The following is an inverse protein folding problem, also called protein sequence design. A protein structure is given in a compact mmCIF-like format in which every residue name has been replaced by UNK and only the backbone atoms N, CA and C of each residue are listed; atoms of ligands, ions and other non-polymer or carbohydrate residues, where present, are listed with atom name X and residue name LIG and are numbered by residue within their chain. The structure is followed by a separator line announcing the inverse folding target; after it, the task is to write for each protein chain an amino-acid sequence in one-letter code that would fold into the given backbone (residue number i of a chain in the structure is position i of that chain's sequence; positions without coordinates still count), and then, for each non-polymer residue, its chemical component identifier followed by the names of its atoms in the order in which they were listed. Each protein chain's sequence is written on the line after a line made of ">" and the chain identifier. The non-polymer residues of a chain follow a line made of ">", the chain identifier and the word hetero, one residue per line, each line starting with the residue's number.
data_IF_164898280610
#
_entry.id   IF_164898280610
#
_cell.length_a   1.000
_cell.length_b   1.000
_cell.length_c   1.000
_cell.angle_alpha   90.00
_cell.angle_beta   90.00
_cell.angle_gamma   90.00
#
_symmetry.space_group_name_H-M   'P 1'
#
loop_
_entity.id
_entity.type
_entity.pdbx_description
1 polymer ?
#
# COMPACT_ATOMS: atom_id res chain seq x y z
N UNK A 1 22.82 -12.67 -41.62
CA UNK A 1 22.63 -14.60 -41.98
C UNK A 1 23.37 -15.00 -41.33
N UNK A 2 23.15 -16.13 -40.46
CA UNK A 2 23.61 -16.39 -38.65
C UNK A 2 23.63 -16.26 -37.67
N UNK A 3 22.78 -16.19 -37.79
CA UNK A 3 22.19 -15.87 -36.35
C UNK A 3 22.67 -17.75 -35.64
N UNK A 4 22.81 -17.63 -34.22
CA UNK A 4 22.77 -18.97 -33.78
C UNK A 4 24.65 -19.29 -33.29
N UNK A 5 24.87 -19.08 -31.81
CA UNK A 5 26.02 -19.46 -31.35
C UNK A 5 26.20 -18.68 -29.81
N UNK A 6 24.62 -19.31 -28.74
CA UNK A 6 25.50 -19.27 -27.30
C UNK A 6 23.94 -19.33 -26.72
N UNK A 7 24.15 -20.25 -26.89
CA UNK A 7 22.33 -21.53 -25.63
C UNK A 7 22.95 -22.74 -25.80
N UNK A 8 23.91 -22.89 -24.81
CA UNK A 8 24.53 -24.38 -24.48
C UNK A 8 25.52 -24.46 -22.97
N UNK A 9 24.64 -24.12 -22.27
CA UNK A 9 25.05 -24.59 -20.85
C UNK A 9 23.91 -24.55 -19.61
N UNK A 10 22.85 -24.91 -19.49
CA UNK A 10 21.63 -25.34 -19.08
C UNK A 10 20.84 -26.43 -18.92
N UNK A 11 21.34 -27.19 -20.00
CA UNK A 11 20.37 -28.39 -20.55
C UNK A 11 21.30 -30.31 -20.23
N UNK A 12 21.45 -30.17 -18.99
CA UNK A 12 21.66 -31.36 -18.17
C UNK A 12 21.36 -31.63 -17.25
N UNK A 13 19.77 -32.02 -16.85
CA UNK A 13 18.95 -32.90 -16.15
C UNK A 13 18.02 -32.70 -16.46
N UNK A 14 17.32 -34.26 -16.35
CA UNK A 14 16.12 -34.91 -17.30
C UNK A 14 16.08 -35.28 -18.28
N UNK A 15 16.39 -36.14 -19.14
CA UNK A 15 16.23 -37.22 -20.00
C UNK A 15 16.63 -38.04 -19.79
N UNK A 16 15.76 -39.56 -19.19
CA UNK A 16 15.89 -40.45 -19.20
C UNK A 16 14.30 -41.18 -18.86
N UNK A 17 13.63 -41.63 -19.98
CA UNK A 17 12.39 -42.31 -19.92
C UNK A 17 11.33 -41.66 -20.85
N UNK A 18 11.41 -41.46 -21.91
CA UNK A 18 10.14 -41.28 -22.62
C UNK A 18 10.50 -42.08 -24.10
N UNK A 19 10.12 -42.99 -24.14
CA UNK A 19 9.31 -43.92 -25.60
C UNK A 19 8.19 -44.54 -24.72
N UNK A 20 6.85 -43.59 -25.23
CA UNK A 20 5.90 -44.39 -25.97
C UNK A 20 4.86 -43.20 -26.54
N UNK A 21 4.43 -43.39 -27.57
CA UNK A 21 3.41 -42.99 -28.64
C UNK A 21 2.17 -42.36 -28.27
N UNK A 22 1.97 -41.33 -28.39
CA UNK A 22 0.90 -40.36 -28.29
C UNK A 22 -1.08 -41.34 -28.80
N UNK A 23 -1.28 -41.42 -27.67
CA UNK A 23 -3.25 -42.00 -27.61
C UNK A 23 -3.75 -40.78 -27.02
N UNK A 24 -4.59 -40.00 -27.78
CA UNK A 24 -5.38 -39.17 -27.26
C UNK A 24 -7.06 -39.63 -26.90
N UNK A 25 -6.46 -39.29 -25.12
CA UNK A 25 -7.91 -39.31 -24.83
C UNK A 25 -7.65 -39.61 -22.65
N UNK A 26 -7.45 -38.55 -21.89
CA UNK A 26 -8.23 -38.42 -20.97
C UNK A 26 -7.77 -37.46 -19.72
N UNK A 27 -8.04 -36.49 -19.84
CA UNK A 27 -7.92 -35.65 -18.52
C UNK A 27 -8.25 -35.83 -17.86
N UNK A 28 -7.68 -36.50 -17.19
CA UNK A 28 -8.17 -37.50 -15.50
C UNK A 28 -8.78 -36.74 -15.01
N UNK A 29 -10.05 -36.53 -14.38
CA UNK A 29 -11.31 -36.28 -13.80
C UNK A 29 -10.58 -36.27 -12.35
N UNK A 30 -9.72 -37.15 -11.66
CA UNK A 30 -9.31 -37.10 -10.57
C UNK A 30 -8.03 -35.90 -10.60
N UNK A 31 -7.44 -35.37 -11.30
CA UNK A 31 -6.33 -33.87 -11.65
C UNK A 31 -7.45 -33.11 -11.35
N UNK A 32 -8.55 -32.80 -12.01
CA UNK A 32 -9.48 -31.38 -11.64
C UNK A 32 -9.94 -31.46 -10.50
N UNK A 33 -10.69 -32.75 -10.12
CA UNK A 33 -11.54 -32.50 -8.74
C UNK A 33 -10.15 -32.35 -7.49
N UNK A 34 -9.04 -32.81 -7.77
CA UNK A 34 -8.35 -32.83 -6.70
C UNK A 34 -7.32 -31.19 -6.58
N UNK A 35 -7.40 -30.57 -8.19
CA UNK A 35 -7.44 -29.02 -7.94
C UNK A 35 -8.06 -28.13 -7.98
N UNK A 36 -9.66 -28.68 -8.13
CA UNK A 36 -10.70 -27.65 -7.54
C UNK A 36 -10.51 -27.87 -6.12
N UNK A 37 -10.68 -28.82 -5.52
CA UNK A 37 -10.31 -28.96 -3.86
C UNK A 37 -9.22 -28.47 -3.11
N UNK A 38 -8.19 -28.26 -3.76
CA UNK A 38 -7.32 -27.21 -3.39
C UNK A 38 -7.51 -25.83 -3.71
N UNK A 39 -8.34 -25.19 -4.57
CA UNK A 39 -9.11 -24.07 -5.21
C UNK A 39 -9.85 -23.94 -4.27
N UNK A 40 -10.77 -24.37 -3.79
CA UNK A 40 -11.98 -24.55 -2.87
C UNK A 40 -11.27 -24.24 -1.06
N UNK A 41 -10.41 -25.03 -1.58
CA UNK A 41 -9.57 -25.07 0.28
C UNK A 41 -8.64 -23.62 0.59
N UNK A 42 -8.34 -23.32 -0.35
CA UNK A 42 -7.44 -22.30 -0.64
C UNK A 42 -8.94 -20.64 -0.39
N UNK A 43 -9.84 -21.36 -1.44
CA UNK A 43 -10.86 -20.20 -0.96
C UNK A 43 -11.58 -20.13 0.39
N UNK A 44 -11.29 -21.04 1.20
CA UNK A 44 -11.52 -21.43 2.27
C UNK A 44 -10.33 -20.94 3.35
N UNK A 45 -9.49 -20.84 2.87
CA UNK A 45 -8.62 -20.07 3.65
C UNK A 45 -8.50 -18.75 3.79
N UNK A 46 -8.78 -18.37 2.32
CA UNK A 46 -8.94 -16.97 2.18
C UNK A 46 -10.03 -16.40 3.12
N UNK A 47 -11.15 -17.20 2.89
CA UNK A 47 -12.35 -16.87 3.52
C UNK A 47 -12.24 -16.77 5.06
N UNK A 48 -11.72 -18.08 5.63
CA UNK A 48 -11.05 -17.73 6.81
C UNK A 48 -10.18 -16.68 7.32
N UNK A 49 -8.86 -16.38 6.51
CA UNK A 49 -7.84 -15.56 6.57
C UNK A 49 -8.97 -13.79 6.78
N UNK A 50 -9.73 -13.82 5.75
CA UNK A 50 -10.69 -12.77 5.70
C UNK A 50 -11.45 -12.87 7.28
N UNK A 51 -12.12 -13.66 7.84
CA UNK A 51 -12.77 -13.93 8.83
C UNK A 51 -11.82 -13.70 10.26
N UNK A 52 -10.35 -14.24 10.05
CA UNK A 52 -9.17 -13.39 10.81
C UNK A 52 -9.21 -12.16 10.82
N UNK A 53 -9.19 -11.20 9.62
CA UNK A 53 -8.89 -9.79 9.32
C UNK A 53 -9.78 -9.31 9.76
N UNK A 54 -11.00 -9.45 9.46
CA UNK A 54 -12.39 -8.93 9.62
C UNK A 54 -12.81 -9.75 10.83
N UNK A 55 -11.70 -10.24 11.55
CA UNK A 55 -12.13 -10.47 13.60
C UNK A 55 -11.12 -8.98 13.94
N UNK A 56 -12.30 -7.98 13.49
CA UNK A 56 -12.72 -7.13 13.97
C UNK A 56 -13.75 -6.32 14.99
N UNK A 57 -13.80 -7.66 15.76
CA UNK A 57 -14.83 -7.30 16.69
C UNK A 57 -15.25 -6.21 16.61
N UNK A 58 -16.32 -5.69 16.53
CA UNK A 58 -17.16 -4.53 17.04
C UNK A 58 -16.22 -3.35 17.01
N UNK A 59 -15.25 -3.34 15.94
CA UNK A 59 -14.23 -2.17 15.90
C UNK A 59 -14.51 -0.43 14.38
N UNK A 60 -15.42 -1.70 14.09
CA UNK A 60 -15.68 -0.74 12.21
C UNK A 60 -16.76 0.57 13.04
N UNK A 61 -16.18 1.90 12.46
CA UNK A 61 -17.09 2.75 11.65
C UNK A 61 -18.56 1.94 10.90
N UNK A 62 -19.43 1.36 11.97
CA UNK A 62 -20.76 1.33 10.64
C UNK A 62 -21.17 2.50 10.11
N UNK A 63 -20.21 2.14 8.68
CA UNK A 63 -20.78 3.34 7.47
C UNK A 63 -22.05 2.34 6.49
N UNK A 64 -22.36 1.13 6.61
CA UNK A 64 -23.51 1.29 6.57
C UNK A 64 -24.61 1.85 6.78
N UNK A 65 -25.42 2.11 8.05
CA UNK A 65 -26.11 2.41 9.17
C UNK A 65 -25.81 3.77 9.84
N UNK A 66 -24.43 3.85 9.89
CA UNK A 66 -24.02 4.83 10.97
C UNK A 66 -23.35 3.92 12.02
N UNK A 67 -22.14 4.58 12.82
CA UNK A 67 -22.01 3.90 14.29
C UNK A 67 -23.03 4.02 15.06
N UNK A 68 -23.55 3.09 16.33
CA UNK A 68 -23.99 3.33 17.24
C UNK A 68 -24.50 4.38 18.09
N UNK A 69 -22.65 4.90 18.66
CA UNK A 69 -22.40 5.42 19.33
C UNK A 69 -22.02 6.24 18.40
N UNK A 70 -21.64 7.81 18.63
CA UNK A 70 -20.60 8.83 17.45
C UNK A 70 -19.41 8.93 18.51
N UNK A 71 -18.40 8.87 18.03
CA UNK A 71 -16.83 9.09 18.76
C UNK A 71 -16.69 10.35 18.64
N UNK A 72 -15.82 11.05 19.49
CA UNK A 72 -15.38 12.55 19.04
C UNK A 72 -14.36 12.45 18.21
N UNK A 73 -13.53 11.48 17.78
CA UNK A 73 -12.74 11.70 16.65
C UNK A 73 -12.76 10.45 15.60
N UNK A 74 -13.08 10.49 14.59
CA UNK A 74 -12.84 9.24 13.77
C UNK A 74 -11.85 9.52 12.74
N UNK A 75 -10.98 8.27 12.98
CA UNK A 75 -9.90 8.30 11.51
C UNK A 75 -10.00 6.95 10.22
N UNK A 76 -10.55 7.53 9.06
CA UNK A 76 -10.22 7.05 8.12
C UNK A 76 -8.69 6.63 7.13
N UNK A 77 -8.18 5.94 6.98
CA UNK A 77 -7.36 5.40 6.54
C UNK A 77 -7.18 4.64 5.01
N UNK A 78 -5.91 4.95 4.41
CA UNK A 78 -5.92 4.34 3.00
C UNK A 78 -4.70 3.39 2.91
N UNK A 79 -4.92 2.32 3.07
CA UNK A 79 -3.76 1.45 2.45
C UNK A 79 -2.90 0.98 1.66
N UNK A 80 -2.03 0.66 1.00
CA UNK A 80 -0.78 0.93 0.14
C UNK A 80 -1.22 0.29 -0.81
N UNK A 81 -0.51 -0.22 -1.85
CA UNK A 81 -0.68 -1.02 -3.13
C UNK A 81 -0.58 -2.50 -2.93
N UNK A 82 -1.43 -3.21 -2.97
CA UNK A 82 -1.50 -4.83 -2.49
C UNK A 82 -1.74 -5.39 -1.26
N UNK A 83 -1.69 -4.16 -0.61
CA UNK A 83 -2.44 -4.36 0.95
C UNK A 83 -3.48 -5.20 1.16
N UNK A 84 -3.67 -6.24 1.94
CA UNK A 84 -5.03 -7.32 1.90
C UNK A 84 -6.13 -5.73 2.09
N UNK A 85 -7.47 -6.06 2.13
CA UNK A 85 -8.97 -5.36 2.58
C UNK A 85 -8.54 -4.39 3.58
N UNK A 86 -9.46 -3.12 3.80
CA UNK A 86 -9.60 -2.36 4.90
C UNK A 86 -8.40 -1.72 5.01
N UNK A 87 -7.47 -2.39 6.23
CA UNK A 87 -6.23 -1.48 6.43
C UNK A 87 -4.90 -2.33 6.43
N UNK A 88 -5.01 -3.15 5.71
CA UNK A 88 -3.48 -3.97 5.23
C UNK A 88 -3.40 -5.15 6.76
N UNK A 89 -1.96 -5.02 6.26
CA UNK A 89 -1.36 -5.96 7.54
C UNK A 89 -0.37 -5.40 7.68
N UNK A 90 0.16 -4.59 6.99
CA UNK A 90 1.44 -3.63 6.82
C UNK A 90 1.55 -2.49 7.79
N UNK A 91 1.76 -1.41 7.25
CA UNK A 91 1.61 0.29 8.04
C UNK A 91 0.61 0.38 8.61
N UNK A 92 -0.65 0.51 7.96
CA UNK A 92 -1.49 1.00 8.92
C UNK A 92 -2.06 0.46 9.68
N UNK A 93 -2.25 -1.36 9.89
CA UNK A 93 -2.67 -1.92 11.00
C UNK A 93 -1.86 -1.08 12.24
N UNK A 94 -0.68 -1.40 12.09
CA UNK A 94 0.22 -0.78 13.11
C UNK A 94 0.16 0.42 13.80
N UNK A 95 -0.63 1.54 12.89
CA UNK A 95 -0.81 2.47 13.18
C UNK A 95 -2.23 2.70 13.62
N UNK A 96 -3.15 1.77 13.34
CA UNK A 96 -4.29 1.99 14.25
C UNK A 96 -3.88 1.73 15.61
N UNK A 97 -3.37 0.09 16.07
CA UNK A 97 -3.10 -0.28 17.01
C UNK A 97 -2.38 0.90 17.77
N UNK A 98 -1.37 1.26 17.46
CA UNK A 98 -0.80 2.87 18.23
C UNK A 98 -1.51 3.93 18.27
N UNK A 99 -2.54 4.35 17.61
CA UNK A 99 -3.21 5.26 17.98
C UNK A 99 -4.48 5.27 18.59
N UNK A 100 -5.07 3.89 18.50
CA UNK A 100 -6.31 3.36 19.57
C UNK A 100 -5.79 3.34 21.45
N UNK A 101 -4.18 2.33 21.04
CA UNK A 101 -3.80 2.52 22.41
C UNK A 101 -3.11 3.52 23.19
N UNK A 102 -3.40 5.18 22.40
CA UNK A 102 -3.02 5.98 23.11
C UNK A 102 -4.17 6.98 23.51
N UNK A 103 -5.54 6.48 23.25
CA UNK A 103 -6.83 6.52 23.48
C UNK A 103 -7.28 5.51 24.21
N UNK A 104 -6.94 4.80 25.15
CA UNK A 104 -6.95 3.50 25.46
C UNK A 104 -7.89 2.46 25.33
N UNK A 105 -8.37 2.36 23.94
CA UNK A 105 -9.03 1.70 22.91
C UNK A 105 -10.11 2.22 23.46
N UNK A 106 -10.63 3.37 24.07
CA UNK A 106 -11.90 3.96 23.68
C UNK A 106 -12.60 4.53 23.07
N UNK A 107 -13.69 3.46 22.69
CA UNK A 107 -14.35 4.10 20.95
C UNK A 107 -15.29 5.28 20.94
N UNK A 108 -15.40 5.52 22.21
CA UNK A 108 -15.91 6.81 22.50
C UNK A 108 -15.24 8.25 21.72
N UNK A 109 -14.02 8.26 22.06
CA UNK A 109 -12.86 8.90 21.91
C UNK A 109 -12.50 9.15 20.52
N UNK A 110 -12.16 8.06 20.31
CA UNK A 110 -11.48 7.60 18.93
C UNK A 110 -11.75 6.49 18.18
N UNK A 111 -12.18 6.21 16.87
CA UNK A 111 -12.74 4.61 16.04
C UNK A 111 -11.84 5.17 14.37
N UNK A 112 -11.25 4.03 14.45
CA UNK A 112 -10.12 3.87 13.09
C UNK A 112 -10.96 3.11 12.43
N UNK A 113 -11.02 3.25 10.63
CA UNK A 113 -11.73 2.51 9.65
C UNK A 113 -10.87 2.47 8.44
N UNK A 114 -10.22 1.52 7.82
CA UNK A 114 -9.64 1.50 6.73
C UNK A 114 -11.12 1.92 5.53
N UNK A 115 -9.97 2.01 4.50
CA UNK A 115 -10.78 2.71 3.29
C UNK A 115 -11.43 1.02 2.62
N UNK A 116 -12.14 1.18 2.19
CA UNK A 116 -12.65 -0.37 1.47
C UNK A 116 -13.70 0.12 0.49
N UNK A 117 -14.88 -0.98 0.57
CA UNK A 117 -15.95 -0.66 -0.55
C UNK A 117 -16.90 0.48 0.22
N UNK A 118 -17.47 1.25 -0.43
CA UNK A 118 -18.53 2.37 -0.20
C UNK A 118 -19.44 2.64 -1.28
N UNK A 119 -20.38 2.18 -1.14
CA UNK A 119 -21.46 2.80 -2.23
C UNK A 119 -21.00 2.53 -4.18
N UNK A 120 -20.54 1.11 -4.19
CA UNK A 120 -20.01 0.40 -5.30
C UNK A 120 -18.67 1.38 -6.05
N UNK A 121 -18.02 1.88 -5.23
CA UNK A 121 -16.75 2.20 -4.82
C UNK A 121 -15.98 1.24 -4.28
N UNK A 122 -14.91 0.11 -5.01
CA UNK A 122 -14.18 -0.71 -4.89
C UNK A 122 -12.76 0.44 -4.24
N UNK A 123 -12.18 0.06 -3.23
CA UNK A 123 -10.64 0.45 -3.26
C UNK A 123 -9.80 -1.14 -3.68
N UNK A 124 -9.26 -1.43 -4.49
CA UNK A 124 -8.80 -2.78 -4.95
C UNK A 124 -7.36 -2.69 -4.28
N UNK A 125 -6.75 -1.59 -4.17
CA UNK A 125 -5.26 -1.06 -3.39
C UNK A 125 -4.35 -1.85 -4.70
N UNK A 126 -5.01 -1.83 -6.45
CA UNK A 126 -4.50 -2.35 -6.88
C UNK A 126 -2.91 -1.25 -7.79
N UNK A 127 -2.19 -2.40 -8.47
CA UNK A 127 -0.39 -1.88 -8.64
C UNK A 127 -1.24 -1.18 -10.25
N UNK A 128 -2.11 -1.94 -11.15
CA UNK A 128 -1.95 -1.23 -12.47
C UNK A 128 -2.67 -0.63 -12.75
N UNK A 129 -4.30 -0.21 -12.23
CA UNK A 129 -5.36 0.42 -12.71
C UNK A 129 -5.29 1.11 -12.34
N UNK A 130 -5.13 1.23 -10.38
CA UNK A 130 -5.75 2.77 -9.78
C UNK A 130 -4.18 3.26 -9.32
N UNK A 131 -3.18 2.10 -9.02
CA UNK A 131 -1.83 3.08 -9.14
C UNK A 131 -1.16 3.74 -10.55
N UNK A 132 -0.78 2.83 -11.13
CA UNK A 132 0.10 2.96 -12.29
C UNK A 132 -0.81 4.04 -13.78
N UNK A 133 -2.27 3.74 -13.72
CA UNK A 133 -3.20 4.58 -14.35
C UNK A 133 -3.42 6.15 -13.66
N UNK A 134 -3.93 5.95 -12.65
CA UNK A 134 -4.34 6.79 -12.05
C UNK A 134 -3.39 7.69 -11.23
N UNK A 135 -2.65 7.22 -11.16
CA UNK A 135 -1.99 7.98 -10.21
C UNK A 135 -2.90 7.88 -8.50
N UNK A 136 -2.83 6.76 -8.08
CA UNK A 136 -3.79 6.47 -6.70
C UNK A 136 -5.52 6.36 -7.27
N UNK A 137 -6.04 5.51 -6.48
CA UNK A 137 -7.42 4.70 -6.67
C UNK A 137 -8.39 5.89 -6.49
N UNK A 138 -9.40 6.23 -8.18
CA UNK A 138 -10.49 7.74 -8.00
C UNK A 138 -11.12 6.79 -7.25
N UNK A 139 -11.61 5.28 -7.28
CA UNK A 139 -12.98 4.45 -6.54
C UNK A 139 -12.45 4.72 -5.11
N UNK A 140 -11.10 4.78 -4.30
CA UNK A 140 -11.17 4.74 -3.14
C UNK A 140 -10.65 5.98 -2.57
N UNK A 141 -10.90 6.62 -3.54
CA UNK A 141 -10.98 8.37 -3.06
C UNK A 141 -12.58 8.60 -2.62
N UNK A 142 -12.94 8.82 -3.78
CA UNK A 142 -14.56 8.32 -3.41
C UNK A 142 -15.24 7.96 -2.41
N UNK A 143 -14.69 6.62 -2.12
CA UNK A 143 -15.43 5.87 -1.15
C UNK A 143 -14.66 6.38 0.16
N UNK A 144 -13.91 6.86 0.32
CA UNK A 144 -13.05 7.65 2.12
C UNK A 144 -14.16 9.02 1.92
N UNK A 145 -14.18 9.86 0.62
CA UNK A 145 -15.09 10.81 1.28
C UNK A 145 -16.55 10.39 1.67
N UNK A 146 -16.88 9.13 0.51
CA UNK A 146 -18.67 9.06 1.03
C UNK A 146 -18.42 8.16 2.36
N UNK A 147 -17.68 7.54 3.20
CA UNK A 147 -17.35 7.12 4.01
C UNK A 147 -17.40 8.21 5.14
N UNK A 148 -16.55 9.20 5.05
CA UNK A 148 -16.68 9.80 6.01
C UNK A 148 -18.03 11.02 6.24
N UNK A 149 -18.21 11.10 4.77
CA UNK A 149 -20.02 12.04 4.68
C UNK A 149 -20.57 11.36 5.32
N UNK A 150 -21.20 9.81 5.71
CA UNK A 150 -22.20 8.99 6.00
C UNK A 150 -21.71 8.94 7.48
N UNK A 151 -20.56 9.03 7.86
CA UNK A 151 -20.29 9.00 9.62
C UNK A 151 -20.61 10.55 9.87
N UNK A 152 -20.33 11.82 8.66
CA UNK A 152 -20.72 12.93 9.08
C UNK A 152 -21.94 13.68 9.19
N UNK A 153 -23.05 12.77 8.81
CA UNK A 153 -24.27 13.02 8.80
C UNK A 153 -24.82 12.47 10.03
N UNK A 154 -24.49 11.19 10.56
CA UNK A 154 -25.08 10.88 11.33
C UNK A 154 -24.52 11.27 13.04
N UNK A 155 -23.19 11.96 12.84
CA UNK A 155 -22.47 12.24 14.03
C UNK A 155 -21.92 13.45 13.67
N UNK A 156 -22.93 14.56 14.11
CA UNK A 156 -22.63 16.18 14.02
C UNK A 156 -21.59 16.85 14.43
N UNK A 157 -21.08 16.38 15.61
CA UNK A 157 -20.31 16.72 16.26
C UNK A 157 -18.58 15.93 16.04
N UNK A 158 -18.42 14.83 14.81
CA UNK A 158 -17.27 14.21 15.64
C UNK A 158 -16.38 14.97 14.83
N UNK A 159 -15.11 14.96 14.51
CA UNK A 159 -13.72 15.26 14.05
C UNK A 159 -13.46 14.36 13.12
N UNK A 160 -12.58 14.64 11.95
CA UNK A 160 -12.18 13.38 11.12
C UNK A 160 -11.14 13.56 11.12
N UNK A 161 -10.11 12.98 10.57
CA UNK A 161 -8.72 12.65 10.49
C UNK A 161 -8.39 11.71 9.48
N UNK A 162 -8.02 12.27 8.30
CA UNK A 162 -7.50 11.32 7.24
C UNK A 162 -6.10 10.66 7.06
N UNK A 163 -5.69 10.06 6.74
CA UNK A 163 -4.50 9.08 6.85
C UNK A 163 -4.45 8.26 5.51
N UNK A 164 -3.19 7.98 5.10
CA UNK A 164 -2.76 7.07 4.07
C UNK A 164 -1.38 6.90 3.75
N UNK A 165 -1.17 5.49 3.34
CA UNK A 165 0.65 5.02 3.91
C UNK A 165 0.46 4.64 1.47
N UNK A 166 1.69 5.28 1.33
CA UNK A 166 1.79 4.87 -0.10
C UNK A 166 1.17 5.29 -1.26
N UNK A 167 0.49 4.13 -2.44
CA UNK A 167 -0.75 4.77 -2.90
C UNK A 167 -2.25 5.31 -2.12
N UNK A 168 -2.26 4.82 -0.86
CA UNK A 168 -3.46 5.21 -0.24
C UNK A 168 -3.19 6.61 0.56
N UNK A 169 -1.89 7.55 0.27
CA UNK A 169 -1.23 9.15 0.78
C UNK A 169 -2.11 9.99 -0.66
N UNK A 170 -2.28 8.86 -1.45
CA UNK A 170 -2.47 9.57 -3.12
C UNK A 170 -4.44 9.29 -2.87
N UNK A 171 -4.88 8.57 -2.57
CA UNK A 171 -6.20 8.18 -2.49
C UNK A 171 -6.70 9.31 -1.25
N UNK A 172 -6.32 9.18 0.61
CA UNK A 172 -6.40 10.55 0.70
C UNK A 172 -6.20 12.11 0.37
N UNK A 173 -5.80 12.27 -0.40
CA UNK A 173 -5.36 13.82 -1.58
C UNK A 173 -6.58 13.37 -1.66
N UNK A 174 -6.74 12.54 -3.04
CA UNK A 174 -7.70 12.92 -3.69
C UNK A 174 -9.08 13.30 -3.09
N UNK A 175 -9.62 12.20 -2.13
CA UNK A 175 -10.83 12.04 -1.64
C UNK A 175 -11.17 14.04 -1.11
N UNK A 176 -10.03 15.02 -0.84
CA UNK A 176 -10.76 16.34 -0.59
C UNK A 176 -11.38 16.76 -1.97
N UNK A 177 -11.17 16.14 -2.92
CA UNK A 177 -12.13 16.65 -4.05
C UNK A 177 -13.88 16.30 -3.93
N UNK A 178 -14.06 15.25 -3.36
CA UNK A 178 -15.38 14.84 -3.16
C UNK A 178 -15.40 14.85 -1.57
N UNK A 179 -15.35 14.81 -0.76
CA UNK A 179 -16.05 15.20 0.32
C UNK A 179 -16.97 16.51 0.50
N UNK A 180 -18.02 16.54 1.29
CA UNK A 180 -18.96 17.37 1.34
C UNK A 180 -18.19 18.63 2.18
N UNK A 181 -18.40 19.98 1.88
CA UNK A 181 -17.93 21.18 2.58
C UNK A 181 -18.15 21.18 3.80
N UNK A 182 -19.74 20.59 4.72
CA UNK A 182 -19.66 20.61 6.33
C UNK A 182 -18.81 19.77 6.43
N UNK A 183 -17.88 18.27 5.93
CA UNK A 183 -17.48 17.49 6.22
C UNK A 183 -16.43 18.08 7.01
N UNK A 184 -15.52 18.34 4.98
CA UNK A 184 -14.15 19.04 5.39
C UNK A 184 -13.83 20.12 6.06
N UNK A 185 -15.05 20.85 6.58
CA UNK A 185 -14.27 22.40 7.70
C UNK A 185 -14.66 20.99 8.93
N UNK A 186 -14.51 19.68 9.16
CA UNK A 186 -14.77 18.73 9.79
C UNK A 186 -13.33 18.03 10.42
N UNK A 187 -12.68 17.75 9.00
CA UNK A 187 -11.06 17.62 8.52
C UNK A 187 -10.57 18.03 10.06
N UNK A 188 -9.76 17.40 10.87
CA UNK A 188 -8.70 18.19 11.45
C UNK A 188 -6.94 17.78 11.24
N UNK A 189 -7.52 17.06 10.71
CA UNK A 189 -5.68 16.50 10.12
C UNK A 189 -5.61 15.56 8.93
N UNK A 190 -4.68 15.98 7.79
CA UNK A 190 -4.40 14.85 7.25
C UNK A 190 -2.71 14.35 7.07
N UNK A 191 -2.68 12.86 7.33
CA UNK A 191 -1.31 12.51 7.67
C UNK A 191 -1.01 11.88 6.51
N UNK A 192 0.29 11.43 6.37
CA UNK A 192 0.82 10.69 5.01
C UNK A 192 2.07 9.74 5.75
N UNK A 193 2.37 8.49 5.34
CA UNK A 193 4.00 7.30 5.32
C UNK A 193 3.75 7.44 3.50
N UNK A 194 5.18 7.81 3.54
CA UNK A 194 5.72 7.66 2.10
C UNK A 194 4.65 7.91 0.94
N UNK A 195 4.64 9.05 0.65
CA UNK A 195 3.80 10.34 0.41
C UNK A 195 4.00 10.23 -1.33
N UNK A 196 3.83 9.49 -2.05
CA UNK A 196 3.85 9.08 -3.70
C UNK A 196 3.91 10.77 -4.16
N UNK A 197 2.90 11.50 -3.94
CA UNK A 197 2.83 12.94 -4.51
C UNK A 197 3.53 13.39 -5.57
N UNK A 198 4.39 13.52 -5.20
CA UNK A 198 5.61 14.65 -6.32
C UNK A 198 6.38 13.57 -7.34
N UNK A 199 5.81 11.49 -7.56
CA UNK A 199 6.26 11.39 -8.61
C UNK A 199 5.12 11.18 -9.86
N UNK A 200 4.09 12.67 -9.94
CA UNK A 200 2.52 12.27 -10.36
C UNK A 200 2.69 13.83 -11.02
N UNK A 201 3.70 14.91 -10.12
CA UNK A 201 3.40 15.90 -10.84
C UNK A 201 3.72 16.05 -11.81
N UNK A 202 4.48 15.72 -12.80
CA UNK A 202 4.75 15.70 -14.03
C UNK A 202 3.15 14.81 -15.40
N UNK A 203 2.15 13.85 -14.22
CA UNK A 203 1.60 13.40 -15.72
C UNK A 203 0.33 14.47 -15.50
N UNK A 204 -0.16 14.71 -16.45
CA UNK A 204 -1.22 16.06 -16.57
C UNK A 204 -2.75 15.62 -16.55
N UNK A 205 -2.82 14.93 -16.47
CA UNK A 205 -3.95 13.67 -16.41
C UNK A 205 -4.06 13.16 -14.86
N UNK A 206 -3.28 13.51 -14.14
CA UNK A 206 -3.46 13.23 -12.10
C UNK A 206 -2.87 14.52 -12.02
N UNK A 207 -4.33 14.59 -11.15
CA UNK A 207 -4.23 16.50 -10.26
C UNK A 207 -4.79 15.91 -8.98
N UNK A 208 -3.82 16.61 -7.86
CA UNK A 208 -4.28 16.50 -6.48
C UNK A 208 -4.79 17.57 -5.89
N UNK A 209 -6.38 17.64 -5.31
CA UNK A 209 -6.97 19.01 -4.66
C UNK A 209 -6.03 19.60 -3.55
N UNK A 210 -6.18 20.71 -3.56
CA UNK A 210 -5.82 21.75 -2.21
C UNK A 210 -6.13 20.99 -1.21
N UNK A 211 -5.38 20.87 -0.31
CA UNK A 211 -5.90 20.59 1.17
C UNK A 211 -6.16 21.50 1.90
N UNK A 212 -7.16 22.28 2.39
CA UNK A 212 -8.04 22.95 3.19
C UNK A 212 -6.77 23.06 4.41
N UNK A 213 -6.85 25.16 4.13
CA UNK A 213 -5.82 25.79 5.08
C UNK A 213 -5.40 25.19 6.41
N UNK A 214 -6.71 25.10 7.47
CA UNK A 214 -7.31 24.97 8.70
C UNK A 214 -6.39 23.09 8.83
N UNK A 215 -6.43 22.56 8.10
CA UNK A 215 -6.01 21.03 8.07
C UNK A 215 -4.83 21.23 8.22
N UNK A 216 -4.48 20.00 9.65
CA UNK A 216 -3.21 19.92 10.14
C UNK A 216 -2.52 18.99 8.95
N UNK A 217 -1.33 19.13 8.20
CA UNK A 217 -0.81 17.84 7.31
C UNK A 217 0.49 17.50 8.06
N UNK A 218 0.58 16.19 8.69
CA UNK A 218 1.63 15.41 8.42
C UNK A 218 1.86 14.61 7.64
N UNK A 219 3.40 14.99 7.01
CA UNK A 219 3.62 13.96 6.25
C UNK A 219 5.08 13.62 6.85
N UNK A 220 4.97 11.77 6.30
CA UNK A 220 5.95 11.16 7.61
C UNK A 220 7.05 10.60 5.82
N UNK A 221 8.20 10.79 6.07
CA UNK A 221 8.94 10.65 5.00
C UNK A 221 10.89 10.09 5.20
N UNK A 222 10.91 9.14 5.32
CA UNK A 222 12.50 8.01 5.78
C UNK A 222 13.40 8.33 4.51
N UNK A 223 14.48 8.86 4.72
CA UNK A 223 16.08 9.18 3.92
C UNK A 223 15.85 7.88 2.77
N UNK A 224 16.05 7.94 1.49
CA UNK A 224 16.42 7.29 0.40
C UNK A 224 14.78 6.37 0.15
N UNK A 225 13.86 6.83 1.00
CA UNK A 225 12.29 6.51 0.16
C UNK A 225 12.13 7.20 -0.76
N UNK A 226 12.04 6.73 -1.94
CA UNK A 226 11.98 7.80 -3.33
C UNK A 226 10.83 8.16 -3.94
N UNK A 227 9.76 7.32 -3.22
CA UNK A 227 8.41 7.81 -3.94
C UNK A 227 8.07 9.55 -3.02
N UNK A 228 9.00 9.25 -1.32
CA UNK A 228 8.18 10.81 -1.34
C UNK A 228 9.22 12.21 -1.32
N UNK A 229 10.49 11.61 -1.60
CA UNK A 229 11.73 12.69 -1.99
C UNK A 229 12.40 12.50 -3.47
N UNK A 230 12.72 14.25 -3.66
CA UNK A 230 13.24 13.21 -4.96
C UNK A 230 14.41 12.99 -5.49
N UNK A 231 14.69 12.07 -6.55
CA UNK A 231 15.59 11.00 -6.53
C UNK A 231 15.19 9.80 -7.21
N UNK A 232 14.35 9.36 -7.84
CA UNK A 232 13.77 8.25 -8.51
C UNK A 232 14.21 8.11 -9.29
N UNK A 233 14.57 9.47 -10.23
CA UNK A 233 15.78 9.48 -11.41
C UNK A 233 16.81 9.30 -11.27
N UNK A 234 17.49 9.80 -10.23
CA UNK A 234 19.09 9.52 -10.39
C UNK A 234 18.92 8.26 -9.32
N UNK A 235 18.21 7.31 -8.85
CA UNK A 235 18.09 6.10 -8.73
C UNK A 235 18.24 4.97 -9.79
N UNK A 236 17.16 5.35 -10.44
CA UNK A 236 16.49 4.39 -11.59
C UNK A 236 16.89 5.15 -13.26
N UNK A 237 17.63 6.28 -13.08
CA UNK A 237 18.13 7.05 -14.67
C UNK A 237 19.12 6.05 -14.97
N UNK A 238 19.69 5.44 -14.28
CA UNK A 238 20.91 4.36 -14.65
C UNK A 238 20.40 3.06 -15.10
N UNK A 239 19.02 2.93 -14.92
CA UNK A 239 18.60 1.63 -15.17
C UNK A 239 18.16 1.30 -16.73
N UNK A 240 18.99 0.01 -17.23
CA UNK A 240 18.52 -0.19 -18.91
C UNK A 240 17.33 -1.17 -18.93
N UNK A 241 16.77 -0.73 -19.75
CA UNK A 241 15.23 -1.42 -20.07
C UNK A 241 15.76 -2.63 -20.31
N UNK A 242 16.63 -3.39 -20.38
CA UNK A 242 17.21 -4.72 -20.93
C UNK A 242 16.84 -5.27 -19.38
N UNK A 243 15.54 -6.35 -19.62
CA UNK A 243 14.87 -7.31 -18.13
C UNK A 243 15.84 -7.84 -17.23
N UNK A 244 17.06 -8.56 -17.63
CA UNK A 244 18.11 -8.98 -16.79
C UNK A 244 19.22 -7.82 -16.34
N UNK A 245 19.30 -6.92 -16.88
CA UNK A 245 20.17 -5.61 -16.45
C UNK A 245 19.67 -5.14 -15.18
N UNK A 246 18.33 -4.81 -15.75
CA UNK A 246 17.28 -4.26 -15.06
C UNK A 246 16.91 -4.92 -13.86
N UNK A 247 16.91 -6.30 -13.77
CA UNK A 247 16.95 -6.67 -12.57
C UNK A 247 18.27 -7.17 -11.44
N UNK A 248 19.13 -7.23 -12.05
CA UNK A 248 20.51 -6.66 -11.14
C UNK A 248 20.62 -5.74 -10.68
N UNK A 249 20.46 -4.73 -11.79
CA UNK A 249 20.38 -2.78 -10.96
C UNK A 249 19.07 -2.86 -9.76
N UNK A 250 18.10 -3.62 -9.75
CA UNK A 250 17.19 -3.51 -9.00
C UNK A 250 17.93 -4.19 -7.94
N UNK A 251 18.28 -5.39 -7.54
CA UNK A 251 18.87 -6.12 -7.02
C UNK A 251 19.60 -5.39 -5.92
N UNK A 252 20.98 -5.12 -6.90
CA UNK A 252 21.77 -4.07 -6.48
C UNK A 252 21.37 -2.65 -5.18
N UNK A 253 20.05 -2.31 -5.48
CA UNK A 253 19.01 -1.22 -4.90
C UNK A 253 18.93 -1.72 -3.69
N UNK A 254 18.13 -3.25 -3.97
CA UNK A 254 17.67 -3.40 -2.88
C UNK A 254 18.48 -3.60 -1.80
N UNK A 255 19.94 -4.54 -1.85
CA UNK A 255 20.86 -4.97 -1.19
C UNK A 255 21.56 -3.77 -0.26
N UNK A 256 22.10 -2.62 -1.20
CA UNK A 256 22.57 -1.89 -0.95
C UNK A 256 21.69 -1.25 0.00
N UNK A 257 20.48 -0.97 0.07
CA UNK A 257 19.27 -0.23 0.72
C UNK A 257 19.04 -1.22 2.37
N UNK A 258 19.49 -2.20 2.03
CA UNK A 258 19.56 -3.49 3.03
C UNK A 258 20.25 -2.79 4.11
N UNK A 259 21.65 -2.84 3.59
CA UNK A 259 22.96 -2.37 3.95
C UNK A 259 23.13 -1.35 4.54
N UNK A 260 22.68 0.18 4.39
CA UNK A 260 22.46 1.25 5.21
C UNK A 260 21.62 1.66 5.82
N UNK A 261 20.43 1.03 5.29
CA UNK A 261 19.06 1.63 6.31
C UNK A 261 18.13 0.76 6.92
N UNK A 262 19.28 -0.03 7.68
CA UNK A 262 19.13 -1.44 8.92
C UNK A 262 19.68 -1.23 9.95
N UNK A 263 20.24 0.36 9.89
CA UNK A 263 21.30 0.88 10.65
C UNK A 263 20.35 1.17 12.22
N UNK A 264 20.33 0.68 13.43
CA UNK A 264 19.43 1.30 14.83
C UNK A 264 18.00 -0.15 15.04
N UNK A 265 17.93 -0.88 13.96
CA UNK A 265 16.79 -1.74 13.83
C UNK A 265 17.19 -3.44 14.58
N UNK A 266 16.59 -4.18 15.52
CA UNK A 266 17.09 -5.50 15.84
C UNK A 266 17.38 -6.33 14.58
N UNK A 267 18.07 -7.13 14.90
CA UNK A 267 17.85 -8.73 14.43
C UNK A 267 16.71 -9.05 13.69
N UNK A 268 15.74 -8.89 14.43
CA UNK A 268 14.48 -9.65 14.32
C UNK A 268 13.96 -9.05 13.06
N UNK A 269 13.91 -7.34 13.29
CA UNK A 269 13.08 -6.43 12.45
C UNK A 269 13.99 -6.35 11.18
N UNK A 270 15.29 -6.48 11.08
CA UNK A 270 15.86 -6.86 9.87
C UNK A 270 15.77 -7.98 9.46
N UNK A 271 15.31 -9.76 9.59
CA UNK A 271 15.00 -10.11 9.24
C UNK A 271 13.39 -10.54 8.11
N UNK A 272 12.40 -9.56 9.26
CA UNK A 272 11.16 -10.05 8.51
C UNK A 272 11.58 -8.54 7.95
N UNK A 273 12.10 -7.40 7.58
CA UNK A 273 11.94 -6.71 6.55
C UNK A 273 12.59 -7.52 5.33
N UNK A 274 13.65 -8.08 5.42
CA UNK A 274 14.03 -8.70 4.45
C UNK A 274 12.95 -9.96 3.49
N UNK A 275 12.41 -10.49 4.29
CA UNK A 275 10.94 -11.27 4.27
C UNK A 275 9.59 -10.41 3.12
N UNK A 276 9.41 -9.27 4.16
CA UNK A 276 8.59 -8.33 3.62
C UNK A 276 9.51 -8.05 1.86
N UNK A 277 10.06 -7.38 1.90
CA UNK A 277 11.23 -6.86 0.84
C UNK A 277 11.04 -7.99 -0.21
N UNK A 278 11.36 -9.45 0.05
CA UNK A 278 11.92 -10.24 -0.93
C UNK A 278 10.38 -10.56 -1.49
N UNK A 279 9.00 -10.63 -0.15
CA UNK A 279 7.90 -10.70 -0.62
C UNK A 279 6.94 -9.52 -1.95
N UNK A 280 7.59 -8.34 -1.36
CA UNK A 280 6.92 -7.44 -2.07
C UNK A 280 7.68 -7.74 -3.88
N UNK A 281 8.94 -7.71 -3.60
CA UNK A 281 9.99 -7.96 -4.74
C UNK A 281 9.22 -9.25 -5.53
N UNK A 282 9.16 -10.40 -4.98
CA UNK A 282 8.08 -11.92 -5.61
C UNK A 282 6.69 -11.33 -5.88
N UNK A 283 5.68 -10.70 -5.56
CA UNK A 283 4.26 -10.32 -5.79
C UNK A 283 4.65 -9.33 -7.21
N UNK A 284 5.62 -8.35 -6.70
CA UNK A 284 5.95 -7.37 -8.24
C UNK A 284 6.46 -8.49 -9.48
N UNK A 285 6.84 -9.48 -9.17
CA UNK A 285 7.35 -10.41 -10.28
C UNK A 285 6.84 -11.28 -10.67
N UNK A 286 5.59 -11.69 -9.76
CA UNK A 286 4.85 -12.60 -10.28
C UNK A 286 3.59 -12.41 -10.83
N UNK A 287 3.30 -10.34 -10.85
CA UNK A 287 2.36 -9.54 -11.81
C UNK A 287 3.19 -9.25 -12.63
N UNK A 288 4.56 -9.16 -12.87
CA UNK A 288 5.27 -8.73 -14.28
C UNK A 288 4.69 -9.89 -15.71
N UNK A 289 4.75 -11.31 -15.39
CA UNK A 289 4.06 -11.92 -16.47
C UNK A 289 2.08 -11.81 -17.16
N UNK A 290 1.62 -11.01 -16.26
CA UNK A 290 -0.16 -11.03 -16.29
C UNK A 290 0.26 -9.60 -16.81
N UNK A 291 0.97 -8.57 -17.02
CA UNK A 291 1.68 -7.91 -17.54
C UNK A 291 1.59 -8.65 -19.16
N UNK A 292 0.54 -8.26 -19.63
CA UNK A 292 0.48 -8.37 -21.60
C UNK A 292 1.73 -7.65 -22.28
N UNK A 293 2.32 -7.97 -23.52
CA UNK A 293 2.94 -7.49 -24.75
C UNK A 293 2.29 -5.80 -24.73
N UNK A 294 1.56 -5.58 -24.28
CA UNK A 294 0.40 -4.13 -24.28
C UNK A 294 1.02 -3.13 -23.00
N UNK A 295 1.12 -3.96 -22.30
CA UNK A 295 1.29 -3.52 -20.41
C UNK A 295 3.03 -3.54 -20.33
N UNK A 296 3.55 -4.48 -21.12
CA UNK A 296 5.38 -4.17 -21.37
C UNK A 296 5.64 -3.04 -22.41
N UNK A 297 4.31 -2.56 -23.06
CA UNK A 297 4.90 -0.96 -24.00
C UNK A 297 4.37 0.23 -22.95
N UNK A 298 3.34 0.02 -21.67
CA UNK A 298 3.05 0.63 -21.20
C UNK A 298 4.14 0.53 -19.76
N UNK A 299 4.63 -0.04 -19.62
CA UNK A 299 5.91 -0.26 -18.18
C UNK A 299 7.13 0.16 -18.90
N UNK A 300 7.48 -0.18 -20.29
CA UNK A 300 8.77 -0.02 -20.86
C UNK A 300 8.36 1.09 -21.70
N UNK A 301 7.49 1.54 -22.28
CA UNK A 301 7.38 2.64 -23.67
C UNK A 301 6.49 3.38 -22.73
N UNK A 302 6.14 3.96 -21.60
CA UNK A 302 5.82 4.85 -21.04
C UNK A 302 6.06 5.16 -19.62
N UNK A 303 7.12 4.97 -19.34
CA UNK A 303 7.91 5.76 -18.37
C UNK A 303 7.19 5.86 -16.77
N UNK A 304 5.77 5.09 -16.69
CA UNK A 304 5.52 5.16 -15.31
C UNK A 304 5.65 3.89 -14.14
N UNK A 305 6.02 3.03 -14.61
CA UNK A 305 6.84 2.17 -14.07
C UNK A 305 7.77 2.37 -12.76
N UNK A 306 8.97 2.95 -13.15
CA UNK A 306 9.49 3.55 -12.54
C UNK A 306 8.80 4.54 -10.94
N UNK A 307 7.68 4.82 -10.80
CA UNK A 307 6.80 5.49 -9.71
C UNK A 307 6.48 4.55 -9.33
N UNK A 308 6.11 3.08 -9.31
CA UNK A 308 5.63 2.29 -8.39
C UNK A 308 6.90 1.62 -7.98
N UNK A 309 8.25 1.54 -8.43
CA UNK A 309 9.60 0.98 -7.71
C UNK A 309 9.57 1.16 -6.33
N UNK A 310 9.47 0.18 -5.57
CA UNK A 310 9.49 0.39 -3.99
C UNK A 310 11.19 -0.31 -3.92
N UNK A 311 11.68 0.35 -3.09
CA UNK A 311 12.89 0.23 -2.26
C UNK A 311 12.58 -0.32 -1.19
N UNK A 312 13.28 -1.30 -0.46
CA UNK A 312 13.14 -1.56 0.93
C UNK A 312 12.66 -0.47 1.82
N UNK A 313 13.52 0.50 2.19
CA UNK A 313 13.21 1.38 3.02
C UNK A 313 11.65 2.03 2.83
N UNK A 314 10.78 1.84 1.76
CA UNK A 314 9.54 2.01 1.75
C UNK A 314 8.60 1.35 2.89
N UNK A 315 9.09 0.29 3.53
CA UNK A 315 8.51 -0.27 3.80
C UNK A 315 9.00 -0.36 5.35
N UNK A 316 9.49 0.58 5.65
CA UNK A 316 10.28 0.80 7.21
C UNK A 316 9.30 1.54 7.90
N UNK A 317 8.34 1.96 7.90
CA UNK A 317 7.40 3.41 8.71
C UNK A 317 6.67 2.26 9.89
N UNK A 318 6.63 0.82 9.82
CA UNK A 318 6.14 0.10 10.98
C UNK A 318 7.14 -0.77 11.87
N UNK A 319 8.54 -0.76 11.07
CA UNK A 319 9.64 -1.48 12.00
C UNK A 319 10.32 -0.06 12.31
N UNK A 320 10.61 0.77 11.85
CA UNK A 320 11.27 1.81 12.78
C UNK A 320 10.27 3.23 14.12
N UNK A 321 9.32 2.12 14.26
CA UNK A 321 8.76 2.82 15.28
C UNK A 321 8.09 4.02 14.56
N UNK A 322 7.72 4.17 13.18
CA UNK A 322 7.23 5.67 12.36
C UNK A 322 5.72 5.51 13.01
N UNK A 323 5.44 4.44 12.88
CA UNK A 323 3.57 4.51 13.38
C UNK A 323 3.42 5.10 15.10
N UNK A 324 4.70 4.33 15.93
CA UNK A 324 4.25 5.29 17.21
C UNK A 324 4.52 6.57 17.54
N UNK A 325 5.79 7.26 16.60
CA UNK A 325 5.46 8.19 16.54
C UNK A 325 4.53 9.44 15.96
N UNK A 326 4.39 8.73 14.77
CA UNK A 326 2.91 9.52 14.20
C UNK A 326 2.13 9.41 14.88
N UNK A 327 1.72 8.47 15.88
CA UNK A 327 0.49 8.22 16.74
C UNK A 327 0.62 9.52 18.06
N UNK A 328 1.97 9.14 18.18
CA UNK A 328 2.28 10.40 19.06
C UNK A 328 1.80 11.86 18.82
N UNK A 329 2.24 12.04 18.09
CA UNK A 329 2.39 13.56 17.10
C UNK A 329 0.39 13.93 16.58
N UNK A 330 0.15 13.13 16.27
CA UNK A 330 -1.77 12.90 16.00
C UNK A 330 -2.42 13.67 17.23
N UNK A 331 -2.00 12.69 18.42
CA UNK A 331 -2.43 13.25 19.68
C UNK A 331 -1.92 14.54 20.15
N UNK A 332 -0.64 15.17 20.18
CA UNK A 332 -0.41 15.88 20.70
C UNK A 332 -0.93 17.31 19.29
N UNK A 333 -1.26 17.22 18.22
CA UNK A 333 -1.48 18.14 17.07
C UNK A 333 -2.91 18.12 17.59
N UNK A 334 -3.79 17.09 17.96
CA UNK A 334 -5.41 17.28 18.26
C UNK A 334 -5.46 18.07 20.14
N UNK A 335 -4.34 17.70 20.57
CA UNK A 335 -4.41 18.48 22.16
C UNK A 335 -4.15 20.08 21.90
N UNK A 336 -3.16 20.32 20.69
CA UNK A 336 -2.77 21.86 20.30
C UNK A 336 -1.55 21.95 20.85
N UNK A 337 -0.87 20.60 21.66
CA UNK A 337 0.44 20.65 21.84
C UNK A 337 1.16 20.34 19.94
N UNK A 338 2.65 21.04 20.19
CA UNK A 338 3.22 20.90 18.93
C UNK A 338 3.88 19.69 18.40
N UNK A 339 4.37 19.04 18.05
CA UNK A 339 5.05 18.11 17.46
C UNK A 339 6.17 17.40 18.23
N UNK A 340 5.94 16.22 18.94
CA UNK A 340 6.85 15.67 19.42
C UNK A 340 8.55 15.25 18.43
N UNK A 341 9.33 15.58 19.16
CA UNK A 341 10.77 15.03 18.81
C UNK A 341 10.76 13.70 18.01
N UNK A 342 9.97 13.41 17.16
CA UNK A 342 10.36 11.79 16.26
C UNK A 342 12.13 11.96 16.12
N UNK A 343 12.82 11.18 17.22
CA UNK A 343 13.91 10.91 16.84
C UNK A 343 14.71 9.43 16.48
N UNK A 344 13.92 9.15 15.43
CA UNK A 344 14.03 8.50 14.14
C UNK A 344 15.08 8.72 13.15
N UNK A 345 16.31 8.42 13.26
CA UNK A 345 16.95 8.63 12.22
C UNK A 345 16.74 8.63 10.32
N UNK A 346 16.61 9.34 10.07
CA UNK A 346 16.67 9.72 9.01
C UNK A 346 15.39 9.68 8.51
N UNK A 347 13.95 9.93 9.22
CA UNK A 347 12.71 10.36 9.11
C UNK A 347 12.44 12.24 8.82
N UNK A 348 12.44 12.50 8.17
CA UNK A 348 11.37 13.80 7.97
C UNK A 348 10.23 13.93 8.31
N UNK A 349 9.82 14.90 8.95
CA UNK A 349 8.46 15.07 9.39
C UNK A 349 8.27 16.69 8.93
N UNK A 350 7.36 16.64 8.15
CA UNK A 350 6.58 17.85 7.43
C UNK A 350 5.32 18.80 7.59
#
# INVERSE_FOLDING_TARGET
>A
MYFAFTYLLLGQCAMHGLTQAANPRSYDVESSNSLKKRIGESDRIAADLREILDDSGDDSLDTGSGPKECPKMAMFAARGTLDPVNMGDMVMNHFRDAVMGLYGNDKKKMKVQGVDNFDGHVYGADMEHEYLQQGGSNDGALAMAGMTDKVATNCKNTKFIWWGWSQGALVARKAFRHVSKDTADRIVVFGTFGDPVITWNDVKEVSFPAVPEHVKQLHYCLDGDALCKPGMNEVFGGFTLNPVEFAFNWQGAVDNQLETGTDGLSDTDVADLKKVAQEAVTQGMKHLPQITAEAVKLLVGNTKFWRWMLLPVHFYYHVRRVTDCAATNLKEQLEGKGLSDCKIPGLTVT
#
